data_IF_116953294379
#
_entry.id   IF_116953294379
#
_cell.length_a   1.000
_cell.length_b   1.000
_cell.length_c   1.000
_cell.angle_alpha   90.00
_cell.angle_beta   90.00
_cell.angle_gamma   90.00
#
_symmetry.space_group_name_H-M   'P 1'
#
loop_
_entity.id
_entity.type
_entity.pdbx_description
1 polymer ?
#
# COMPACT_ATOMS: atom_id res chain seq x y z
N UNK A 1 17.06 18.81 -5.68
CA UNK A 1 15.32 18.81 -5.50
C UNK A 1 15.33 17.76 -6.66
N UNK A 2 14.50 16.27 -5.81
CA UNK A 2 14.27 15.51 -7.07
C UNK A 2 13.09 15.66 -8.36
N UNK A 3 13.35 15.44 -9.42
CA UNK A 3 12.21 15.81 -10.47
C UNK A 3 11.21 14.89 -10.36
N UNK A 4 9.84 15.10 -10.53
CA UNK A 4 9.10 14.19 -9.82
C UNK A 4 8.39 13.10 -11.10
N UNK A 5 8.71 13.09 -12.80
CA UNK A 5 8.41 12.51 -13.44
C UNK A 5 9.70 11.74 -14.83
N UNK A 6 11.18 11.77 -13.72
CA UNK A 6 12.32 10.98 -14.01
C UNK A 6 12.45 9.86 -13.17
N UNK A 7 13.18 8.54 -13.91
CA UNK A 7 13.31 7.40 -13.14
C UNK A 7 14.02 7.53 -11.95
N UNK A 8 14.15 7.08 -10.98
CA UNK A 8 14.30 7.62 -9.57
C UNK A 8 15.30 6.12 -9.30
N UNK A 9 16.98 7.05 -9.83
CA UNK A 9 18.11 6.75 -9.42
C UNK A 9 18.26 6.38 -7.97
N UNK A 10 18.64 5.04 -7.40
CA UNK A 10 18.94 4.65 -6.01
C UNK A 10 19.96 5.05 -5.65
N UNK A 11 20.92 5.21 -6.03
CA UNK A 11 21.93 6.15 -5.19
C UNK A 11 21.96 7.77 -5.06
N UNK A 12 20.60 8.47 -5.44
CA UNK A 12 20.17 9.71 -5.64
C UNK A 12 19.09 9.72 -4.41
N UNK A 13 18.26 8.13 -3.94
CA UNK A 13 17.81 8.41 -2.77
C UNK A 13 18.79 8.55 -1.71
N UNK A 14 19.53 7.44 -1.99
CA UNK A 14 20.52 6.95 -0.74
C UNK A 14 21.60 8.68 -0.23
N UNK A 15 21.73 9.56 -1.36
CA UNK A 15 22.35 10.54 -0.72
C UNK A 15 21.17 11.46 -0.30
N UNK A 16 20.83 11.86 -0.95
CA UNK A 16 19.49 12.52 -0.32
C UNK A 16 18.58 12.26 1.21
N UNK A 17 19.16 10.66 1.67
CA UNK A 17 19.08 10.71 3.02
C UNK A 17 20.32 10.85 3.41
N UNK A 18 21.55 10.78 3.52
CA UNK A 18 22.74 11.07 3.71
C UNK A 18 22.62 12.26 3.79
N UNK A 19 22.30 13.33 2.77
CA UNK A 19 21.97 15.05 3.28
C UNK A 19 20.90 15.23 4.44
N UNK A 20 19.81 14.69 4.59
CA UNK A 20 19.16 15.01 5.64
C UNK A 20 19.87 14.71 6.76
N UNK A 21 20.12 13.18 6.96
CA UNK A 21 20.61 12.99 8.36
C UNK A 21 22.21 14.13 8.67
N UNK A 22 22.95 14.52 7.91
CA UNK A 22 23.77 15.46 8.18
C UNK A 22 23.33 16.87 8.15
N UNK A 23 22.01 17.42 8.18
CA UNK A 23 21.62 18.30 8.56
C UNK A 23 21.11 18.36 10.02
N UNK A 24 20.59 17.47 10.46
CA UNK A 24 20.65 17.04 11.96
C UNK A 24 21.39 17.54 13.15
N UNK A 25 21.19 18.10 14.08
CA UNK A 25 22.54 18.30 15.11
C UNK A 25 22.98 17.17 15.47
N UNK A 26 22.49 16.12 15.32
CA UNK A 26 22.20 14.94 15.86
C UNK A 26 23.72 13.73 15.71
N UNK A 27 23.65 14.53 14.22
CA UNK A 27 25.08 13.84 13.86
C UNK A 27 26.35 14.44 13.63
N UNK A 28 27.59 13.54 13.73
CA UNK A 28 28.53 14.80 13.24
C UNK A 28 28.97 14.01 11.82
N UNK A 29 28.89 12.84 11.60
CA UNK A 29 28.90 12.25 9.96
C UNK A 29 27.88 11.06 9.64
N UNK A 30 27.71 10.71 8.62
CA UNK A 30 27.22 9.25 7.86
C UNK A 30 27.76 8.93 6.59
N UNK A 31 28.21 7.92 6.84
CA UNK A 31 28.80 6.98 5.76
C UNK A 31 28.14 5.98 5.28
N UNK A 32 28.02 5.80 3.76
CA UNK A 32 27.36 4.60 3.85
C UNK A 32 28.32 3.93 1.98
N UNK A 33 28.74 2.42 2.38
CA UNK A 33 29.26 2.50 0.90
C UNK A 33 28.15 1.68 0.16
N UNK A 34 28.24 2.05 -1.16
CA UNK A 34 27.19 1.78 -2.25
C UNK A 34 27.51 0.78 -3.68
N UNK A 35 29.08 0.25 -3.36
CA UNK A 35 30.00 -0.57 -3.90
C UNK A 35 29.37 -2.13 -3.90
N UNK A 36 29.09 -2.81 -5.04
CA UNK A 36 28.84 -3.90 -5.21
C UNK A 36 30.03 -5.40 -4.70
N UNK A 37 31.09 -4.31 -4.85
CA UNK A 37 32.46 -5.48 -4.50
C UNK A 37 32.14 -5.86 -2.65
N UNK A 38 31.46 -4.80 -2.27
CA UNK A 38 31.65 -5.15 -0.40
C UNK A 38 30.84 -6.91 -0.18
N UNK A 39 31.60 -7.54 0.22
CA UNK A 39 30.96 -8.82 0.65
C UNK A 39 30.38 -9.32 1.87
N UNK A 40 29.79 -7.84 2.75
CA UNK A 40 29.10 -7.87 3.72
C UNK A 40 27.67 -7.32 3.36
N UNK A 41 27.45 -7.29 2.01
CA UNK A 41 25.82 -6.74 1.74
C UNK A 41 24.93 -7.22 2.41
N UNK A 42 24.71 -8.77 2.26
CA UNK A 42 23.90 -9.68 3.05
C UNK A 42 22.17 -9.01 2.69
N UNK A 43 21.90 -8.79 1.77
CA UNK A 43 20.80 -8.26 0.96
C UNK A 43 20.26 -6.85 1.37
N UNK A 44 21.30 -5.88 1.44
CA UNK A 44 20.98 -5.11 1.91
C UNK A 44 21.87 -4.10 0.08
N UNK A 45 21.18 -2.63 0.10
CA UNK A 45 21.93 -2.21 -0.79
C UNK A 45 23.28 -1.08 -0.92
N UNK A 46 23.07 -0.71 0.34
CA UNK A 46 24.34 -0.16 1.30
C UNK A 46 24.41 -0.57 2.55
N UNK A 47 25.47 -0.49 3.22
CA UNK A 47 26.09 -0.64 4.73
C UNK A 47 26.65 0.35 5.33
N UNK A 48 26.27 0.99 6.09
CA UNK A 48 26.93 2.10 6.64
C UNK A 48 27.07 2.34 8.08
N UNK A 49 27.63 3.49 8.30
CA UNK A 49 28.18 4.30 10.05
C UNK A 49 27.46 5.47 10.07
N UNK A 50 27.05 5.14 11.11
CA UNK A 50 26.43 6.61 11.78
C UNK A 50 26.60 7.45 12.67
N UNK A 51 27.72 8.35 13.02
CA UNK A 51 28.14 8.81 14.07
C UNK A 51 27.32 10.02 15.12
N UNK A 52 26.75 9.49 15.98
CA UNK A 52 26.16 10.24 16.82
C UNK A 52 26.74 11.30 17.30
N UNK A 53 25.91 12.40 17.28
CA UNK A 53 27.20 13.33 18.35
C UNK A 53 27.66 13.58 19.57
N UNK A 54 29.14 13.55 19.51
CA UNK A 54 29.61 12.87 20.98
C UNK A 54 29.42 11.66 21.51
N UNK A 55 29.55 10.91 20.49
CA UNK A 55 29.98 9.15 21.11
C UNK A 55 30.68 8.94 19.92
N UNK A 56 32.02 8.25 20.76
CA UNK A 56 32.59 7.31 19.69
C UNK A 56 32.65 5.70 18.58
N UNK A 57 31.60 5.48 19.60
CA UNK A 57 31.08 4.19 18.64
C UNK A 57 29.97 4.27 17.54
N UNK A 58 30.61 4.08 16.73
CA UNK A 58 29.71 4.17 15.37
C UNK A 58 28.65 3.70 15.18
N UNK A 59 26.82 3.52 15.26
CA UNK A 59 26.02 2.33 14.62
C UNK A 59 26.26 2.09 12.97
N UNK A 60 26.21 0.63 13.44
CA UNK A 60 26.06 0.13 11.61
C UNK A 60 24.67 -0.08 11.33
N UNK A 61 24.23 0.00 10.15
CA UNK A 61 23.36 0.44 9.61
C UNK A 61 22.90 -0.39 8.42
N UNK A 62 22.06 -1.11 7.89
CA UNK A 62 21.73 -1.65 6.68
C UNK A 62 20.97 -0.88 5.70
N UNK A 63 20.97 -0.64 4.90
CA UNK A 63 20.46 0.23 3.72
C UNK A 63 19.89 -0.51 2.56
N UNK A 64 18.30 -0.17 2.43
CA UNK A 64 17.37 -0.87 1.37
C UNK A 64 16.64 -0.31 0.65
N UNK A 65 16.96 -0.24 -0.63
CA UNK A 65 16.60 0.73 -2.04
C UNK A 65 15.35 0.65 -2.55
N UNK A 66 14.61 1.58 -2.12
CA UNK A 66 13.19 0.76 -3.40
C UNK A 66 12.89 1.99 -4.51
N UNK A 67 13.07 1.61 -5.52
CA UNK A 67 12.79 3.03 -6.59
C UNK A 67 11.54 3.16 -7.08
N UNK A 68 10.82 2.44 -6.46
CA UNK A 68 8.86 2.87 -6.45
C UNK A 68 8.52 2.60 -5.45
N UNK A 69 7.12 3.18 -4.90
CA UNK A 69 6.47 3.69 -3.82
C UNK A 69 6.65 2.34 -2.89
N UNK A 70 6.49 2.36 -1.27
CA UNK A 70 6.49 1.42 -0.78
C UNK A 70 5.13 0.94 -0.88
N UNK A 71 4.46 -0.43 -0.77
CA UNK A 71 3.08 -0.88 -0.47
C UNK A 71 2.82 -1.30 0.40
N UNK A 72 1.77 -1.82 1.30
CA UNK A 72 1.74 -2.49 2.39
C UNK A 72 2.56 -3.81 2.62
N UNK A 73 1.94 -4.74 1.45
CA UNK A 73 2.40 -5.90 1.21
C UNK A 73 3.98 -6.13 1.39
N UNK A 74 4.83 -5.37 0.62
CA UNK A 74 6.21 -5.43 0.34
C UNK A 74 6.44 -5.18 1.10
N UNK A 75 5.93 -4.32 2.21
CA UNK A 75 6.70 -3.66 3.58
C UNK A 75 6.66 -4.74 4.53
N UNK A 76 5.52 -5.81 4.41
CA UNK A 76 5.53 -6.70 5.27
C UNK A 76 6.53 -7.38 4.58
N UNK A 77 6.78 -8.16 3.58
CA UNK A 77 7.60 -9.00 3.79
C UNK A 77 9.08 -9.14 3.46
N UNK A 78 9.36 -7.72 2.87
CA UNK A 78 10.40 -7.23 3.25
C UNK A 78 10.85 -6.99 5.03
N UNK A 79 10.25 -6.45 5.65
CA UNK A 79 10.54 -6.48 7.17
C UNK A 79 10.60 -7.44 7.84
N UNK A 80 9.67 -8.21 7.47
CA UNK A 80 10.04 -9.87 8.03
C UNK A 80 11.43 -10.47 7.23
N UNK A 81 11.68 -10.40 6.34
CA UNK A 81 13.01 -10.82 6.04
C UNK A 81 14.37 -10.01 6.51
N UNK A 82 14.24 -8.64 6.87
CA UNK A 82 15.33 -7.87 7.62
C UNK A 82 15.56 -7.77 9.08
N UNK A 83 14.18 -8.46 9.34
CA UNK A 83 14.40 -8.45 11.05
C UNK A 83 15.10 -9.48 12.01
N UNK A 84 15.27 -10.93 10.69
CA UNK A 84 16.32 -12.26 10.46
C UNK A 84 17.61 -11.58 10.26
N UNK A 85 17.88 -11.12 9.79
CA UNK A 85 18.95 -10.33 9.21
C UNK A 85 19.83 -9.48 10.32
N UNK A 86 18.76 -8.60 10.39
CA UNK A 86 19.52 -7.48 11.75
C UNK A 86 20.17 -8.32 12.60
N UNK A 87 19.31 -9.16 13.20
CA UNK A 87 20.01 -10.02 14.18
C UNK A 87 21.31 -10.63 13.69
N UNK A 88 21.06 -11.75 12.42
CA UNK A 88 22.09 -12.17 12.27
C UNK A 88 23.53 -11.66 11.69
N UNK A 89 23.73 -10.32 11.89
CA UNK A 89 24.75 -9.49 10.95
C UNK A 89 24.55 -8.53 12.44
N UNK A 90 24.01 -8.37 13.37
CA UNK A 90 24.44 -7.79 14.55
C UNK A 90 24.37 -6.15 14.31
N UNK A 91 23.48 -5.79 13.48
CA UNK A 91 23.27 -4.29 12.81
C UNK A 91 22.21 -3.34 14.18
N UNK A 92 22.53 -2.27 14.09
CA UNK A 92 22.62 -1.46 15.19
C UNK A 92 21.01 -1.04 14.59
N UNK A 93 20.92 -0.85 13.32
CA UNK A 93 19.34 -0.18 12.68
C UNK A 93 19.58 -1.00 11.38
N UNK A 94 18.11 -0.86 10.74
CA UNK A 94 17.98 -0.98 9.47
C UNK A 94 16.88 0.05 8.44
N UNK A 95 16.89 0.73 7.65
CA UNK A 95 16.01 1.78 7.14
C UNK A 95 16.26 1.21 5.73
N UNK A 96 14.68 1.16 5.39
CA UNK A 96 14.11 1.23 4.12
C UNK A 96 13.81 2.33 3.38
N UNK A 97 14.31 2.71 2.26
CA UNK A 97 14.20 4.30 1.99
C UNK A 97 13.75 3.83 0.38
N UNK A 98 12.84 5.00 0.28
CA UNK A 98 11.59 4.87 -0.68
C UNK A 98 11.33 6.27 -1.31
N UNK A 99 10.92 6.54 -2.58
CA UNK A 99 9.80 7.56 -3.29
C UNK A 99 8.96 8.17 -2.19
N UNK A 100 8.24 7.39 -1.56
CA UNK A 100 7.32 7.78 -0.77
C UNK A 100 6.76 5.93 0.22
N UNK A 101 6.30 6.45 1.52
CA UNK A 101 6.06 5.27 2.58
C UNK A 101 4.75 5.31 2.59
N UNK A 102 3.70 4.41 2.51
CA UNK A 102 2.21 4.67 2.88
C UNK A 102 2.12 4.42 4.29
N UNK A 103 1.50 5.09 5.15
CA UNK A 103 1.33 5.01 6.63
C UNK A 103 0.70 3.64 6.22
N UNK A 104 0.39 2.46 5.77
CA UNK A 104 0.27 1.19 6.30
C UNK A 104 1.69 0.60 6.24
N UNK A 105 2.31 0.69 4.94
CA UNK A 105 3.52 0.45 4.95
C UNK A 105 4.59 0.79 5.96
N UNK A 106 4.45 2.05 6.15
CA UNK A 106 5.48 2.49 7.78
C UNK A 106 4.78 1.86 8.79
N UNK A 107 3.67 1.59 9.35
CA UNK A 107 3.51 0.87 10.38
C UNK A 107 3.91 -0.57 10.39
N UNK A 108 3.74 -1.29 8.89
CA UNK A 108 4.44 -2.61 8.93
C UNK A 108 5.57 -2.84 9.22
N UNK A 109 7.00 -1.55 8.69
CA UNK A 109 8.08 -1.48 8.93
C UNK A 109 8.26 -1.86 10.30
N UNK A 110 7.54 -0.61 11.21
CA UNK A 110 8.07 -0.27 12.19
C UNK A 110 7.97 -1.02 13.54
N UNK A 111 6.54 -2.39 13.17
CA UNK A 111 6.14 -3.85 13.90
C UNK A 111 7.48 -4.66 14.14
N UNK A 112 8.65 -4.63 13.02
CA UNK A 112 9.42 -5.04 13.18
C UNK A 112 10.71 -4.60 13.41
N UNK A 113 10.77 -2.89 13.90
CA UNK A 113 11.65 -2.48 14.82
C UNK A 113 12.72 -2.23 13.06
N UNK A 114 12.04 -1.84 11.97
CA UNK A 114 12.29 -1.55 10.66
C UNK A 114 12.51 -0.16 10.35
N UNK A 115 13.46 0.80 10.63
CA UNK A 115 13.38 2.19 10.08
C UNK A 115 12.99 2.21 8.49
N UNK A 116 12.63 3.83 8.76
CA UNK A 116 12.37 4.19 6.74
C UNK A 116 12.24 5.15 6.89
N UNK A 117 12.57 5.92 5.74
CA UNK A 117 12.73 7.41 5.32
C UNK A 117 12.19 7.36 3.43
N UNK A 118 11.35 8.27 3.53
CA UNK A 118 10.92 8.65 2.15
C UNK A 118 11.71 9.87 1.43
N UNK A 119 11.43 10.41 -0.12
CA UNK A 119 11.56 11.30 -0.46
C UNK A 119 10.51 12.75 -0.71
N UNK A 120 9.31 12.23 0.23
CA UNK A 120 8.27 13.39 0.30
C UNK A 120 8.41 13.47 1.64
N UNK A 121 9.50 13.26 2.47
CA UNK A 121 9.71 13.55 3.65
C UNK A 121 9.34 13.03 4.93
N UNK A 122 8.59 11.85 4.91
CA UNK A 122 7.95 11.03 6.26
C UNK A 122 9.29 10.53 6.22
N UNK A 123 9.70 9.59 7.67
CA UNK A 123 10.45 8.79 8.33
C UNK A 123 10.38 7.94 9.51
N UNK A 124 10.46 7.14 10.19
CA UNK A 124 11.06 6.88 11.40
C UNK A 124 12.03 5.74 10.90
N UNK A 125 12.98 6.58 11.89
CA UNK A 125 14.25 5.90 11.77
C UNK A 125 14.54 5.73 13.48
N UNK A 126 14.70 4.83 13.82
CA UNK A 126 15.43 4.10 15.25
C UNK A 126 16.51 3.06 15.33
N UNK A 127 17.34 3.34 16.53
CA UNK A 127 18.08 2.36 17.11
C UNK A 127 18.60 2.90 18.45
N UNK A 128 18.96 1.87 19.22
CA UNK A 128 19.31 2.58 20.63
C UNK A 128 18.64 3.81 20.98
N UNK A 129 19.67 4.71 21.07
CA UNK A 129 19.05 6.28 21.74
C UNK A 129 18.50 6.93 20.50
N UNK A 130 18.76 6.45 19.18
CA UNK A 130 18.00 7.47 18.33
C UNK A 130 17.02 7.18 18.00
N UNK A 131 16.07 8.23 18.13
CA UNK A 131 14.45 8.50 17.66
C UNK A 131 14.31 9.45 17.01
N UNK A 132 14.10 8.98 15.59
CA UNK A 132 13.40 10.61 14.38
C UNK A 132 12.24 10.02 13.60
N UNK A 133 10.92 10.70 14.01
CA UNK A 133 9.93 10.29 13.29
C UNK A 133 9.27 12.16 12.80
N UNK A 134 8.85 11.39 11.41
CA UNK A 134 8.25 12.54 10.94
C UNK A 134 7.44 11.87 9.90
N UNK A 135 5.89 12.85 10.12
CA UNK A 135 4.75 12.33 9.24
C UNK A 135 3.87 13.24 9.06
N UNK A 136 2.78 12.55 7.98
CA UNK A 136 1.89 13.48 7.08
C UNK A 136 1.94 14.34 6.10
N UNK A 137 3.75 13.67 4.91
CA UNK A 137 3.91 14.71 4.08
C UNK A 137 3.14 13.51 3.16
N UNK A 138 2.40 14.68 2.01
CA UNK A 138 1.78 13.97 1.45
C UNK A 138 2.77 12.92 -0.17
N UNK A 139 1.88 12.06 -0.78
CA UNK A 139 3.18 11.52 -1.50
C UNK A 139 3.47 12.25 -2.84
N UNK A 140 4.47 12.92 -2.71
CA UNK A 140 4.78 13.68 -4.26
C UNK A 140 4.87 12.81 -5.17
N UNK A 141 5.29 11.28 -5.13
CA UNK A 141 5.18 10.53 -6.42
C UNK A 141 4.07 9.68 -6.29
N UNK A 142 2.68 10.54 -6.24
CA UNK A 142 1.27 9.81 -6.79
C UNK A 142 1.67 9.48 -8.18
N UNK A 143 1.33 8.28 -8.55
CA UNK A 143 1.44 8.48 -9.89
C UNK A 143 -0.21 8.66 -10.27
N UNK A 144 -0.47 9.25 -11.93
CA UNK A 144 -1.70 9.97 -11.96
C UNK A 144 -2.41 8.53 -11.80
N UNK A 145 -4.20 9.14 -10.89
CA UNK A 145 -4.85 8.51 -11.02
C UNK A 145 -5.76 6.86 -11.94
N UNK A 146 -4.94 6.94 -12.95
CA UNK A 146 -5.66 6.05 -13.58
C UNK A 146 -4.49 4.72 -13.29
N UNK A 147 -3.73 4.73 -13.00
CA UNK A 147 -2.78 3.17 -12.13
C UNK A 147 -2.83 3.26 -10.60
N UNK A 148 -3.69 3.08 -9.46
CA UNK A 148 -4.59 2.51 -9.72
C UNK A 148 -5.24 2.31 -7.94
N UNK A 149 -5.89 3.21 -8.25
CA UNK A 149 -7.22 3.26 -7.05
C UNK A 149 -7.92 1.95 -6.45
N UNK A 150 -8.29 0.83 -6.04
CA UNK A 150 -9.12 0.05 -6.52
C UNK A 150 -10.75 0.61 -5.74
N UNK A 151 -10.81 1.51 -5.14
CA UNK A 151 -12.09 2.38 -5.16
C UNK A 151 -12.75 3.09 -6.15
N UNK A 152 -12.09 2.78 -7.44
CA UNK A 152 -12.66 3.25 -8.94
C UNK A 152 -14.77 2.68 -8.90
N UNK A 153 -15.39 3.49 -9.72
CA UNK A 153 -16.46 2.76 -9.92
C UNK A 153 -16.82 1.55 -9.68
N UNK A 154 -15.82 0.59 -10.85
CA UNK A 154 -15.57 -0.55 -10.92
C UNK A 154 -15.61 -1.47 -9.86
N UNK A 155 -14.53 -1.35 -9.06
CA UNK A 155 -13.80 -1.60 -7.83
C UNK A 155 -15.04 -1.37 -6.69
N UNK A 156 -15.27 -0.60 -6.43
CA UNK A 156 -16.72 -0.46 -5.16
C UNK A 156 -17.56 -1.25 -5.93
N UNK A 157 -18.23 -1.72 -6.90
CA UNK A 157 -18.86 -2.60 -7.37
C UNK A 157 -18.39 -4.27 -6.86
N UNK A 158 -17.20 -4.36 -7.31
CA UNK A 158 -16.34 -5.53 -6.58
C UNK A 158 -16.33 -5.64 -5.11
N UNK A 159 -16.48 -4.68 -4.20
CA UNK A 159 -16.26 -4.51 -2.51
C UNK A 159 -17.39 -4.95 -1.93
N UNK A 160 -18.44 -4.33 -2.76
CA UNK A 160 -20.30 -4.86 -2.24
C UNK A 160 -20.20 -6.06 -1.63
N UNK A 161 -20.06 -7.39 -2.75
CA UNK A 161 -20.03 -8.51 -2.47
C UNK A 161 -18.87 -9.15 -1.43
N UNK A 162 -17.83 -8.68 -1.36
CA UNK A 162 -16.36 -8.76 -0.60
C UNK A 162 -17.09 -7.67 0.67
N UNK A 163 -17.49 -6.83 1.17
CA UNK A 163 -17.82 -6.66 2.67
C UNK A 163 -19.45 -6.89 2.79
N UNK A 164 -20.14 -7.43 2.44
CA UNK A 164 -21.24 -8.25 2.21
C UNK A 164 -21.34 -8.85 3.53
N UNK A 165 -21.94 -8.66 5.05
CA UNK A 165 -22.09 -9.31 5.71
C UNK A 165 -22.31 -10.90 6.13
N UNK A 166 -23.05 -11.02 5.08
CA UNK A 166 -23.48 -12.53 4.61
C UNK A 166 -22.20 -13.17 4.34
N UNK A 167 -21.17 -12.71 3.23
CA UNK A 167 -19.86 -12.86 2.79
C UNK A 167 -18.86 -12.61 3.51
N UNK A 168 -18.46 -11.90 4.63
CA UNK A 168 -17.61 -11.86 5.25
C UNK A 168 -16.31 -12.60 5.02
N UNK A 169 -16.83 -13.82 5.53
CA UNK A 169 -15.63 -14.90 6.08
C UNK A 169 -15.39 -16.18 4.70
N UNK A 170 -16.27 -15.53 3.71
CA UNK A 170 -16.10 -16.38 1.84
C UNK A 170 -14.79 -16.31 1.22
N UNK A 171 -14.57 -17.12 0.89
CA UNK A 171 -13.49 -17.38 -0.12
C UNK A 171 -13.72 -17.07 -1.67
N UNK A 172 -13.45 -16.27 -1.89
CA UNK A 172 -13.80 -16.20 -3.63
C UNK A 172 -13.09 -16.47 -4.36
N UNK A 173 -13.61 -16.84 -5.59
CA UNK A 173 -12.61 -17.05 -6.89
C UNK A 173 -12.92 -15.92 -7.84
N UNK A 174 -12.13 -15.49 -8.55
CA UNK A 174 -12.11 -13.75 -9.06
C UNK A 174 -13.07 -14.52 -10.28
N UNK A 175 -13.51 -15.44 -10.45
CA UNK A 175 -14.37 -15.91 -11.87
C UNK A 175 -16.08 -15.67 -10.92
N UNK A 176 -16.16 -16.04 -9.67
CA UNK A 176 -17.80 -16.08 -8.24
C UNK A 176 -17.73 -14.59 -8.49
N UNK A 177 -16.52 -13.60 -7.74
CA UNK A 177 -16.25 -12.10 -7.47
C UNK A 177 -16.75 -11.25 -8.78
N UNK A 178 -16.29 -11.47 -9.77
CA UNK A 178 -16.58 -10.76 -11.04
C UNK A 178 -18.28 -11.13 -11.49
N UNK A 179 -18.71 -11.99 -11.51
CA UNK A 179 -20.30 -12.53 -11.24
C UNK A 179 -20.76 -12.14 -10.49
N UNK A 180 -20.27 -11.68 -9.23
CA UNK A 180 -21.27 -11.34 -7.84
C UNK A 180 -21.15 -9.80 -8.56
N UNK A 181 -20.40 -9.38 -8.94
CA UNK A 181 -20.33 -7.59 -9.31
C UNK A 181 -21.02 -7.44 -10.62
N UNK A 182 -21.53 -8.10 -11.18
CA UNK A 182 -21.81 -7.99 -12.25
C UNK A 182 -23.51 -7.23 -12.25
N UNK A 183 -23.17 -6.51 -13.28
CA UNK A 183 -23.14 -5.74 -14.21
C UNK A 183 -21.77 -5.03 -13.71
N UNK A 184 -21.05 -4.82 -14.89
CA UNK A 184 -20.47 -3.62 -14.81
C UNK A 184 -18.69 -4.02 -14.32
N UNK A 185 -18.17 -5.39 -13.93
CA UNK A 185 -16.89 -6.30 -13.56
C UNK A 185 -16.30 -6.80 -14.34
N UNK A 186 -15.79 -6.92 -15.47
CA UNK A 186 -15.61 -7.64 -16.30
C UNK A 186 -13.55 -8.68 -15.68
N UNK A 187 -13.74 -10.10 -15.66
CA UNK A 187 -13.24 -10.75 -15.17
C UNK A 187 -11.56 -9.84 -15.25
N UNK A 188 -10.94 -9.33 -15.89
CA UNK A 188 -9.68 -8.75 -16.37
C UNK A 188 -9.81 -7.87 -14.99
N UNK A 189 -10.46 -7.41 -14.97
CA UNK A 189 -11.20 -5.59 -14.30
C UNK A 189 -11.08 -6.77 -13.21
N UNK A 190 -12.01 -7.61 -12.47
CA UNK A 190 -11.65 -8.04 -11.15
C UNK A 190 -10.16 -8.76 -11.00
N UNK A 191 -9.60 -9.22 -11.74
CA UNK A 191 -8.36 -9.51 -11.57
C UNK A 191 -7.50 -8.50 -10.99
N UNK A 192 -7.65 -7.26 -11.90
CA UNK A 192 -6.59 -6.03 -11.83
C UNK A 192 -6.87 -5.45 -10.37
N UNK A 193 -8.24 -5.04 -10.37
CA UNK A 193 -8.72 -4.46 -9.02
C UNK A 193 -8.27 -5.58 -7.50
N UNK A 194 -8.15 -6.43 -7.76
CA UNK A 194 -7.93 -7.88 -6.72
C UNK A 194 -6.29 -7.87 -6.54
N UNK A 195 -5.73 -7.49 -7.58
CA UNK A 195 -4.01 -7.49 -7.35
C UNK A 195 -3.98 -5.88 -6.87
N UNK A 196 -4.65 -5.05 -6.77
CA UNK A 196 -4.62 -3.76 -5.89
C UNK A 196 -4.73 -4.06 -4.41
N UNK A 197 -6.29 -4.17 -4.22
CA UNK A 197 -6.50 -4.99 -2.85
C UNK A 197 -5.29 -5.99 -2.27
N UNK A 198 -4.96 -6.52 -2.65
CA UNK A 198 -4.06 -7.01 -2.56
C UNK A 198 -2.37 -7.01 -2.29
N UNK A 199 -1.84 -5.62 -3.01
CA UNK A 199 -0.96 -4.94 -2.71
C UNK A 199 -0.87 -4.14 -1.71
N UNK A 200 -2.25 -3.42 -1.30
CA UNK A 200 -2.47 -2.56 0.11
C UNK A 200 -2.78 -3.54 0.85
N UNK A 201 -2.81 -4.91 1.29
CA UNK A 201 -3.08 -5.76 2.34
C UNK A 201 -4.54 -5.82 2.40
N UNK A 202 -5.70 -5.21 1.88
CA UNK A 202 -6.93 -5.43 2.22
C UNK A 202 -7.73 -6.79 1.81
N UNK A 203 -6.71 -7.46 1.14
CA UNK A 203 -7.31 -9.04 0.69
C UNK A 203 -6.00 -10.20 0.90
N UNK A 204 -6.32 -11.50 1.11
CA UNK A 204 -5.69 -12.73 1.37
C UNK A 204 -5.06 -13.42 0.26
N UNK A 205 -4.51 -14.03 -0.91
CA UNK A 205 -4.81 -14.85 -1.75
C UNK A 205 -3.87 -16.01 -1.11
N UNK A 206 -5.13 -17.34 -1.63
CA UNK A 206 -4.45 -18.57 -1.18
C UNK A 206 -4.90 -19.58 -2.17
N UNK A 207 -4.89 -20.65 -2.53
CA UNK A 207 -5.27 -21.90 -2.85
C UNK A 207 -6.50 -21.75 -3.79
N UNK A 208 -7.41 -21.25 -2.72
CA UNK A 208 -8.57 -21.60 -3.02
C UNK A 208 -9.17 -20.59 -3.51
N UNK A 209 -8.24 -19.33 -3.51
CA UNK A 209 -9.05 -17.90 -3.98
C UNK A 209 -8.65 -16.79 -3.14
N UNK A 210 -9.47 -16.01 -2.80
CA UNK A 210 -9.05 -14.50 -2.35
C UNK A 210 -10.04 -14.80 -0.89
N UNK A 211 -9.84 -13.74 0.04
CA UNK A 211 -10.66 -13.24 1.10
C UNK A 211 -9.96 -12.47 1.86
N UNK A 212 -11.32 -11.51 2.44
CA UNK A 212 -11.02 -10.06 2.92
C UNK A 212 -10.21 -10.21 4.10
N UNK A 213 -9.14 -9.43 3.92
CA UNK A 213 -8.29 -9.90 5.42
C UNK A 213 -8.55 -8.70 6.69
N UNK A 214 -8.87 -7.45 6.30
CA UNK A 214 -9.08 -6.62 7.14
C UNK A 214 -10.87 -6.07 6.67
N UNK A 215 -12.12 -6.64 7.18
CA UNK A 215 -12.81 -5.80 6.44
C UNK A 215 -13.77 -4.31 6.86
N UNK A 216 -12.98 -4.20 8.09
CA UNK A 216 -12.88 -3.00 9.01
C UNK A 216 -12.14 -2.05 8.31
N UNK A 217 -10.98 -2.29 7.95
CA UNK A 217 -9.94 -1.56 7.25
C UNK A 217 -9.78 -1.18 6.09
N UNK A 218 -10.93 -1.94 4.97
CA UNK A 218 -11.03 -2.23 3.98
C UNK A 218 -12.37 -0.97 4.00
N UNK A 219 -13.36 -1.31 4.67
CA UNK A 219 -14.37 -0.06 4.70
C UNK A 219 -13.70 1.15 4.76
N UNK A 220 -13.26 1.53 6.01
CA UNK A 220 -12.58 2.93 6.09
C UNK A 220 -11.94 3.30 5.07
N UNK A 221 -11.04 2.67 4.38
CA UNK A 221 -10.25 2.71 3.11
C UNK A 221 -10.97 3.16 2.33
N UNK A 222 -12.18 2.22 1.84
CA UNK A 222 -12.96 2.38 0.89
C UNK A 222 -13.78 4.06 1.29
N UNK A 223 -14.25 4.39 2.44
CA UNK A 223 -14.93 5.77 3.15
C UNK A 223 -14.29 6.54 2.38
N UNK A 224 -12.50 6.81 2.48
CA UNK A 224 -11.61 8.16 2.84
C UNK A 224 -11.53 8.26 1.25
N UNK A 225 -11.32 7.15 0.49
CA UNK A 225 -10.87 7.32 -1.24
C UNK A 225 -12.01 7.30 -2.11
N UNK A 226 -13.04 6.38 -1.82
CA UNK A 226 -13.35 6.72 -3.27
C UNK A 226 -14.06 8.04 -3.45
N UNK A 227 -14.42 8.31 -4.63
CA UNK A 227 -15.39 9.42 -4.99
C UNK A 227 -16.36 9.23 -5.26
N UNK A 228 -17.40 10.00 -4.33
CA UNK A 228 -18.75 10.01 -4.52
C UNK A 228 -19.21 9.64 -5.42
N UNK A 229 -20.19 8.41 -6.73
CA UNK A 229 -20.88 8.92 -7.55
C UNK A 229 -21.91 10.07 -7.73
N UNK A 230 -21.72 10.49 -8.86
CA UNK A 230 -22.58 11.32 -9.29
C UNK A 230 -23.92 10.64 -9.02
N UNK A 231 -24.46 11.01 -7.97
CA UNK A 231 -26.08 10.49 -8.00
C UNK A 231 -27.05 11.14 -8.60
N UNK A 232 -27.36 10.78 -10.02
CA UNK A 232 -28.90 11.11 -10.30
C UNK A 232 -30.05 10.80 -9.51
N UNK A 233 -30.52 11.18 -8.37
CA UNK A 233 -31.93 10.46 -7.85
C UNK A 233 -32.85 11.28 -8.37
N UNK A 234 -33.69 9.73 -9.02
CA UNK A 234 -34.85 10.03 -9.58
C UNK A 234 -36.18 9.65 -8.50
N UNK A 235 -37.08 10.51 -8.61
CA UNK A 235 -37.49 10.00 -7.68
C UNK A 235 -39.30 9.48 -8.57
N UNK A 236 -39.19 7.95 -8.02
CA UNK A 236 -40.84 7.53 -9.02
C UNK A 236 -41.35 6.85 -7.25
N UNK A 237 -43.08 6.79 -8.34
CA UNK A 237 -44.22 6.34 -6.83
C UNK A 237 -44.47 5.02 -7.96
N UNK A 238 -44.74 4.20 -6.42
CA UNK A 238 -45.67 2.98 -7.39
C UNK A 238 -46.92 3.08 -6.20
N UNK A 239 -48.27 2.86 -7.12
CA UNK A 239 -49.50 2.32 -6.27
C UNK A 239 -49.16 0.79 -5.70
N UNK A 240 -48.65 -0.06 -5.83
CA UNK A 240 -47.95 -1.31 -5.97
C UNK A 240 -47.99 -0.99 -3.72
N UNK A 241 -48.22 -2.03 -2.95
CA UNK A 241 -47.61 -2.44 -1.84
C UNK A 241 -46.35 -3.04 -1.68
N UNK A 242 -45.45 -2.81 -1.06
CA UNK A 242 -44.36 -3.18 -0.88
C UNK A 242 -43.89 -4.18 -1.31
N UNK A 243 -44.80 -5.73 -0.79
CA UNK A 243 -44.42 -6.55 -1.40
C UNK A 243 -44.45 -7.09 -2.69
N UNK A 244 -45.93 -6.64 -3.35
CA UNK A 244 -46.26 -6.37 -4.81
C UNK A 244 -45.35 -5.67 -5.32
N UNK A 245 -45.14 -4.78 -4.67
CA UNK A 245 -43.58 -4.38 -5.90
C UNK A 245 -42.30 -5.13 -5.79
N UNK A 246 -42.10 -4.97 -4.68
CA UNK A 246 -40.54 -5.92 -4.71
C UNK A 246 -41.05 -7.04 -5.02
N UNK A 247 -42.27 -8.10 -5.32
CA UNK A 247 -42.18 -9.51 -6.38
C UNK A 247 -42.12 -9.13 -7.78
N UNK A 248 -42.74 -7.95 -8.03
CA UNK A 248 -42.61 -7.38 -9.69
C UNK A 248 -41.37 -6.86 -10.31
N UNK A 249 -40.64 -5.98 -9.22
CA UNK A 249 -39.53 -5.78 -9.05
C UNK A 249 -38.62 -6.68 -9.90
N UNK A 250 -38.76 -7.82 -9.16
CA UNK A 250 -37.82 -9.12 -9.11
C UNK A 250 -38.21 -9.69 -10.93
N UNK A 251 -38.78 -9.96 -10.63
CA UNK A 251 -39.97 -9.95 -12.10
C UNK A 251 -38.89 -9.02 -13.29
N UNK A 252 -39.01 -8.40 -12.89
CA UNK A 252 -38.72 -7.13 -14.09
C UNK A 252 -37.08 -7.44 -14.15
N UNK A 253 -36.02 -7.37 -12.67
CA UNK A 253 -35.07 -7.52 -13.30
C UNK A 253 -34.56 -8.65 -13.90
N UNK A 254 -35.22 -9.80 -13.69
CA UNK A 254 -34.74 -11.40 -14.32
C UNK A 254 -34.88 -11.07 -15.59
N UNK A 255 -35.90 -10.29 -16.26
CA UNK A 255 -36.26 -10.09 -17.70
C UNK A 255 -35.62 -9.21 -18.74
N UNK A 256 -34.36 -8.53 -17.66
CA UNK A 256 -33.31 -7.04 -18.48
C UNK A 256 -32.53 -7.85 -19.04
N UNK A 257 -32.00 -7.95 -20.09
CA UNK A 257 -30.92 -8.21 -20.74
C UNK A 257 -29.66 -7.74 -20.10
N UNK A 258 -28.64 -8.99 -19.68
CA UNK A 258 -27.04 -8.20 -19.31
C UNK A 258 -27.03 -6.89 -19.89
N UNK A 259 -26.86 -6.01 -18.98
CA UNK A 259 -26.77 -4.46 -19.08
C UNK A 259 -25.75 -3.73 -19.68
N UNK A 260 -25.21 -4.20 -20.86
CA UNK A 260 -23.92 -3.98 -21.65
C UNK A 260 -24.43 -2.87 -22.16
N UNK A 261 -25.27 -2.83 -23.10
CA UNK A 261 -26.04 -2.08 -24.22
C UNK A 261 -26.83 -0.44 -23.36
N UNK A 262 -26.84 -0.12 -22.41
CA UNK A 262 -27.45 0.63 -21.59
C UNK A 262 -26.61 1.80 -20.82
N UNK A 263 -25.56 1.36 -21.31
CA UNK A 263 -24.33 2.79 -20.73
C UNK A 263 -23.33 3.26 -21.80
N UNK A 264 -23.50 2.97 -23.16
CA UNK A 264 -22.67 3.94 -23.76
C UNK A 264 -23.28 5.46 -23.84
#
# INVERSE_FOLDING_TARGET
>A
MMKLNEPINPGSLLDALRQDLQGLPLYQHAFWDPSAENPERFGFDAIGELYPKGCEIPLRWGVVIKVRNLEPREAELLGARLAEVKVEQNLDGIVVIAPFVSEAAAESLVKRGIGYWDASGNCRISSGALYIERKGFPNRYARQASQGSPFTRAGQRLLRPLLDPECISRTWTLRDLAKAAHPGVSLGQAHALAKLLENQNHIDRGPEGIQVRDPAGLLRAWAREAKAPRLTQRRFYSPLSQDAFRKRFEEVLATLPNMNAVLA
#
